data_IF_625406798568
#
_entry.id   IF_625406798568
#
_cell.length_a   1.000
_cell.length_b   1.000
_cell.length_c   1.000
_cell.angle_alpha   90.00
_cell.angle_beta   90.00
_cell.angle_gamma   90.00
#
_symmetry.space_group_name_H-M   'P 1'
#
loop_
_entity.id
_entity.type
_entity.pdbx_description
1 polymer ?
#
# COMPACT_ATOMS: atom_id res chain seq x y z
N UNK A 1 -12.83 -6.86 15.54
CA UNK A 1 -12.96 -5.38 14.82
C UNK A 1 -11.90 -5.29 13.43
N UNK A 2 -10.59 -5.34 13.60
CA UNK A 2 -9.36 -5.51 12.50
C UNK A 2 -10.32 -5.86 11.67
N UNK A 3 -10.31 -7.35 11.30
CA UNK A 3 -11.01 -8.32 10.21
C UNK A 3 -11.39 -7.11 8.72
N UNK A 4 -12.74 -7.09 9.95
CA UNK A 4 -13.90 -6.22 8.95
C UNK A 4 -13.15 -4.83 7.98
N UNK A 5 -12.44 -4.25 9.31
CA UNK A 5 -12.13 -2.90 8.05
C UNK A 5 -10.99 -3.24 7.13
N UNK A 6 -10.09 -4.22 7.17
CA UNK A 6 -9.50 -4.64 5.81
C UNK A 6 -9.89 -5.20 4.84
N UNK A 7 -11.14 -5.65 5.07
CA UNK A 7 -12.21 -6.39 4.08
C UNK A 7 -12.55 -5.81 3.19
N UNK A 8 -13.45 -4.75 3.86
CA UNK A 8 -14.04 -3.58 3.32
C UNK A 8 -12.95 -2.52 2.47
N UNK A 9 -11.75 -2.66 2.81
CA UNK A 9 -10.91 -1.58 1.85
C UNK A 9 -10.22 -2.62 0.92
N UNK A 10 -10.34 -3.80 0.91
CA UNK A 10 -9.86 -4.50 0.01
C UNK A 10 -10.85 -4.65 -0.98
N UNK A 11 -12.03 -4.62 -0.71
CA UNK A 11 -13.21 -4.31 -1.93
C UNK A 11 -13.21 -2.98 -2.11
N UNK A 12 -12.79 -1.72 -1.62
CA UNK A 12 -12.96 -0.40 -2.19
C UNK A 12 -11.67 -0.63 -3.46
N UNK A 13 -10.55 -0.59 -2.95
CA UNK A 13 -9.32 -0.94 -3.98
C UNK A 13 -9.60 -1.81 -5.12
N UNK A 14 -10.31 -3.16 -5.06
CA UNK A 14 -10.96 -3.80 -6.05
C UNK A 14 -11.78 -3.29 -7.02
N UNK A 15 -13.06 -2.44 -6.55
CA UNK A 15 -13.48 -1.50 -6.75
C UNK A 15 -12.98 -0.57 -8.14
N UNK A 16 -12.19 -0.01 -7.02
CA UNK A 16 -11.18 0.90 -8.38
C UNK A 16 -10.14 0.59 -8.89
N UNK A 17 -9.79 -0.27 -8.97
CA UNK A 17 -8.68 -1.25 -10.15
C UNK A 17 -9.98 -1.67 -11.31
N UNK A 18 -10.81 -2.44 -10.80
CA UNK A 18 -11.51 -2.46 -11.82
C UNK A 18 -12.12 -1.54 -12.69
N UNK A 19 -12.35 -0.31 -11.90
CA UNK A 19 -12.90 0.93 -12.76
C UNK A 19 -11.52 1.80 -13.76
N UNK A 20 -10.72 1.10 -13.42
CA UNK A 20 -9.35 1.74 -14.67
C UNK A 20 -8.67 0.89 -15.67
N UNK A 21 -10.01 -0.55 -15.68
CA UNK A 21 -9.33 -1.39 -16.50
C UNK A 21 -8.20 -2.24 -16.37
N UNK A 22 -7.71 -2.12 -15.17
CA UNK A 22 -6.48 -2.56 -14.48
C UNK A 22 -5.96 -3.88 -14.04
N UNK A 23 -7.06 -4.65 -14.74
CA UNK A 23 -7.49 -6.37 -14.51
C UNK A 23 -5.92 -7.07 -14.19
N UNK A 24 -5.04 -6.80 -14.37
CA UNK A 24 -3.70 -7.50 -14.43
C UNK A 24 -2.68 -7.63 -12.81
N UNK A 25 -3.10 -6.32 -12.02
CA UNK A 25 -2.16 -5.80 -10.43
C UNK A 25 -3.13 -5.81 -9.37
N UNK A 26 -3.97 -6.24 -9.31
CA UNK A 26 -4.80 -6.29 -7.95
C UNK A 26 -3.99 -6.17 -6.50
N UNK A 27 -3.40 -5.11 -5.83
CA UNK A 27 -2.34 -5.40 -4.85
C UNK A 27 -3.70 -6.23 -3.79
N UNK A 28 -3.53 -7.70 -3.86
CA UNK A 28 -3.60 -8.09 -2.57
C UNK A 28 -2.32 -8.32 -1.37
N UNK A 29 -1.68 -7.22 -1.59
CA UNK A 29 -0.18 -6.79 -0.96
C UNK A 29 -0.74 -6.65 0.41
N UNK A 30 -1.88 -6.77 0.85
CA UNK A 30 -2.06 -6.69 2.47
C UNK A 30 -2.28 -7.50 3.18
N UNK A 31 -1.00 -8.26 3.64
CA UNK A 31 -0.93 -9.17 4.90
C UNK A 31 -2.40 -9.46 5.25
N UNK A 32 -3.04 -10.45 5.68
CA UNK A 32 -4.27 -10.20 6.28
C UNK A 32 -4.00 -9.89 7.90
N UNK A 33 -2.73 -9.79 8.26
CA UNK A 33 -2.54 -9.54 9.44
C UNK A 33 -2.08 -8.12 9.58
N UNK A 34 -1.76 -7.20 8.58
CA UNK A 34 -1.43 -5.78 8.58
C UNK A 34 -2.58 -5.29 8.09
N UNK A 35 -3.22 -4.22 9.47
CA UNK A 35 -3.82 -3.31 9.66
C UNK A 35 -3.36 -2.33 9.32
N UNK A 36 -3.96 -2.18 8.05
CA UNK A 36 -3.98 -0.73 7.06
C UNK A 36 -4.83 -0.18 6.71
N UNK A 37 -5.76 0.57 7.54
CA UNK A 37 -6.58 1.39 7.85
C UNK A 37 -5.47 3.08 7.49
N UNK A 38 -5.29 2.73 6.40
CA UNK A 38 -4.10 3.93 6.16
C UNK A 38 -4.68 4.40 4.88
N UNK A 39 -4.76 5.82 4.93
CA UNK A 39 -5.58 6.60 4.12
C UNK A 39 -4.32 7.08 2.87
N UNK A 40 -4.46 6.79 1.55
CA UNK A 40 -3.69 7.51 0.85
C UNK A 40 -2.89 5.86 0.23
N UNK A 41 -3.60 5.06 0.47
CA UNK A 41 -2.91 3.42 -0.12
C UNK A 41 -3.19 2.94 -1.29
N UNK A 42 -2.54 2.85 -1.97
CA UNK A 42 -2.63 2.51 -3.16
C UNK A 42 -3.58 1.44 -4.03
N UNK A 43 -4.40 1.22 -5.10
CA UNK A 43 -5.14 0.38 -5.51
C UNK A 43 -4.62 -0.63 -6.26
N UNK A 44 -3.63 -0.05 -6.68
CA UNK A 44 -2.87 -1.32 -7.60
C UNK A 44 -1.17 -1.35 -7.88
N UNK A 45 -0.49 -2.49 -8.22
CA UNK A 45 0.94 -2.31 -7.98
C UNK A 45 1.97 -0.99 -8.79
N UNK A 46 0.91 -0.57 -9.88
CA UNK A 46 1.28 0.69 -10.60
C UNK A 46 1.38 1.94 -9.77
N UNK A 47 -0.35 2.24 -9.16
CA UNK A 47 -0.47 3.09 -8.58
C UNK A 47 0.78 3.17 -7.60
N UNK A 48 1.02 2.41 -6.83
CA UNK A 48 2.04 2.35 -5.74
C UNK A 48 3.69 2.64 -6.27
N UNK A 49 4.25 2.09 -7.40
CA UNK A 49 5.04 2.35 -7.86
C UNK A 49 5.47 3.83 -8.79
N UNK A 50 3.87 4.38 -8.98
CA UNK A 50 4.10 5.88 -9.59
C UNK A 50 3.73 6.76 -8.25
N UNK A 51 3.96 6.24 -7.37
CA UNK A 51 3.44 7.34 -5.97
C UNK A 51 4.37 8.48 -5.89
N UNK A 52 4.04 9.94 -5.94
CA UNK A 52 4.94 10.57 -5.57
C UNK A 52 6.10 10.45 -3.79
N UNK A 53 6.56 11.31 -3.77
CA UNK A 53 7.92 11.11 -2.44
C UNK A 53 6.80 11.71 -1.32
N UNK A 54 5.75 12.40 -1.31
CA UNK A 54 4.95 13.15 -0.43
C UNK A 54 4.16 11.93 0.28
N UNK A 55 3.49 10.96 -0.82
CA UNK A 55 1.90 10.11 -0.53
C UNK A 55 3.18 8.83 -0.24
N UNK A 56 4.42 8.63 -0.10
CA UNK A 56 4.83 7.49 0.13
C UNK A 56 5.59 7.97 1.41
N UNK A 57 6.27 8.93 1.93
CA UNK A 57 6.21 9.14 3.08
C UNK A 57 5.33 9.31 3.89
N UNK A 58 3.60 9.71 3.58
CA UNK A 58 2.79 9.86 4.32
C UNK A 58 2.90 8.43 4.30
N UNK A 59 2.26 7.05 3.56
CA UNK A 59 2.35 5.91 3.54
C UNK A 59 3.39 5.07 4.84
N UNK A 60 4.80 5.64 5.01
CA UNK A 60 5.56 5.31 5.57
C UNK A 60 5.03 5.55 6.90
N UNK A 61 4.86 6.82 6.88
CA UNK A 61 4.49 7.35 8.33
C UNK A 61 3.10 6.80 9.14
N UNK A 62 2.27 6.49 8.78
CA UNK A 62 1.00 5.70 8.56
C UNK A 62 1.43 4.40 8.56
N UNK A 63 2.50 3.25 8.49
CA UNK A 63 2.46 2.43 9.05
C UNK A 63 3.97 2.32 9.87
N UNK A 64 4.19 3.42 10.60
CA UNK A 64 5.03 3.41 12.00
C UNK A 64 6.27 3.46 11.46
N UNK A 65 6.49 3.33 10.09
CA UNK A 65 8.05 3.12 9.37
C UNK A 65 8.67 4.65 9.31
N UNK A 66 10.30 4.46 9.81
CA UNK A 66 10.74 6.18 9.89
C UNK A 66 11.16 6.12 8.06
N UNK A 67 10.83 7.23 7.70
CA UNK A 67 11.23 7.66 6.43
C UNK A 67 12.13 8.69 5.96
N UNK A 68 12.15 9.80 7.14
CA UNK A 68 13.12 11.04 7.25
C UNK A 68 14.88 10.37 7.00
N UNK A 69 15.14 11.44 5.82
CA UNK A 69 16.50 10.64 5.32
C UNK A 69 16.45 9.37 4.61
N UNK A 70 15.44 9.08 4.54
CA UNK A 70 15.87 7.69 3.51
C UNK A 70 15.71 8.23 2.28
N UNK A 71 16.47 7.57 1.59
CA UNK A 71 16.51 8.09 0.02
C UNK A 71 14.77 7.30 -0.85
N UNK A 72 14.68 8.04 -1.47
CA UNK A 72 12.80 7.84 -1.95
C UNK A 72 12.99 6.46 -2.99
N UNK A 73 13.49 5.99 -3.51
CA UNK A 73 13.75 4.62 -3.87
C UNK A 73 14.10 3.40 -3.12
N UNK A 74 14.60 3.61 -2.21
CA UNK A 74 14.94 2.70 -0.72
C UNK A 74 13.67 2.71 -0.30
N UNK A 75 13.15 3.86 0.28
CA UNK A 75 11.90 3.63 0.97
C UNK A 75 10.47 2.97 0.09
N UNK A 76 10.53 3.15 -0.89
CA UNK A 76 9.77 2.63 -1.95
C UNK A 76 10.10 1.19 -1.98
N UNK A 77 10.95 0.73 -1.46
CA UNK A 77 11.15 -1.03 -1.76
C UNK A 77 10.88 -1.32 -0.07
N UNK A 78 11.17 -0.78 0.66
CA UNK A 78 11.15 -1.22 2.11
C UNK A 78 9.49 -0.72 2.66
N UNK A 79 8.51 0.01 2.10
CA UNK A 79 7.51 0.15 1.86
C UNK A 79 6.72 -0.91 1.52
N UNK A 80 7.44 -1.34 -0.03
CA UNK A 80 6.81 -2.29 -0.31
C UNK A 80 6.67 -3.89 0.56
N UNK A 81 8.06 -4.28 0.64
CA UNK A 81 8.20 -5.15 1.83
C UNK A 81 6.86 -5.01 3.20
N UNK A 82 7.13 -4.16 3.38
CA UNK A 82 6.65 -4.14 4.69
C UNK A 82 4.59 -4.58 4.73
N UNK A 83 4.26 -3.88 3.56
CA UNK A 83 3.01 -3.84 3.39
C UNK A 83 2.78 -5.88 2.81
N UNK A 84 3.38 -5.92 1.43
CA UNK A 84 3.84 -6.99 1.53
C UNK A 84 3.67 -8.56 2.13
N UNK A 85 4.45 -8.29 3.19
CA UNK A 85 4.71 -9.21 3.77
C UNK A 85 6.07 -10.07 3.63
N UNK A 86 6.53 -9.84 2.76
CA UNK A 86 7.97 -10.42 2.01
C UNK A 86 8.95 -9.75 2.28
N UNK A 87 9.99 -10.06 2.83
CA UNK A 87 11.51 -9.42 2.74
C UNK A 87 11.84 -10.08 1.31
N UNK A 88 12.74 -9.38 0.55
CA UNK A 88 12.99 -9.51 -0.47
C UNK A 88 14.90 -9.49 -0.13
#
# INVERSE_FOLDING_TARGET
MALVVNATRRYKNSKRAAANGDETRLIALVHPDNLLDVEGFPATIGEFWTMDDGDLRQLATNLGMKSEDVVYTKLMHEVYERIAGTSY
#
